data_IF_261619300638
#
_entry.id   IF_261619300638
#
_cell.length_a   1.000
_cell.length_b   1.000
_cell.length_c   1.000
_cell.angle_alpha   90.00
_cell.angle_beta   90.00
_cell.angle_gamma   90.00
#
_symmetry.space_group_name_H-M   'P 1'
#
loop_
_entity.id
_entity.type
_entity.pdbx_description
1 polymer ?
#
# COMPACT_ATOMS: atom_id res chain seq x y z
N UNK A 1 -6.05 -33.84 14.58
CA UNK A 1 -5.01 -33.00 13.41
C UNK A 1 -4.60 -32.16 14.50
N UNK A 2 -3.50 -31.84 14.91
CA UNK A 2 -2.85 -30.70 15.36
C UNK A 2 -2.65 -29.37 14.40
N UNK A 3 -3.37 -28.44 14.40
CA UNK A 3 -3.44 -27.48 13.70
C UNK A 3 -1.84 -26.56 13.78
N UNK A 4 -1.26 -26.93 13.01
CA UNK A 4 0.36 -25.97 12.38
C UNK A 4 0.08 -24.76 12.91
N UNK A 5 0.20 -23.88 13.91
CA UNK A 5 0.06 -22.59 13.81
C UNK A 5 0.80 -22.18 13.88
N UNK A 6 1.30 -21.17 12.09
CA UNK A 6 1.85 -20.92 11.83
C UNK A 6 2.30 -19.58 12.46
N UNK A 7 3.38 -19.25 12.90
CA UNK A 7 3.80 -17.80 13.46
C UNK A 7 4.88 -17.75 12.86
N UNK A 8 4.77 -16.15 12.99
CA UNK A 8 5.44 -15.00 12.19
C UNK A 8 7.03 -15.28 11.95
N UNK A 9 7.42 -15.28 10.94
CA UNK A 9 9.07 -15.31 10.83
C UNK A 9 9.62 -14.04 10.94
N UNK A 10 10.16 -13.38 12.49
CA UNK A 10 11.07 -12.56 12.56
C UNK A 10 12.14 -12.73 11.29
N UNK A 11 12.81 -13.55 11.04
CA UNK A 11 13.89 -13.38 10.58
C UNK A 11 14.37 -12.95 8.87
N UNK A 12 12.53 -13.04 8.43
CA UNK A 12 12.71 -12.97 7.17
C UNK A 12 12.09 -10.92 7.14
N UNK A 13 12.19 -10.78 8.00
CA UNK A 13 11.44 -9.24 7.98
C UNK A 13 12.93 -8.21 8.20
N UNK A 14 13.27 -7.50 7.40
CA UNK A 14 14.25 -6.80 6.72
C UNK A 14 14.31 -5.56 7.84
N UNK A 15 12.91 -5.24 8.00
CA UNK A 15 12.68 -4.06 8.60
C UNK A 15 12.07 -3.83 10.01
N UNK A 16 12.97 -3.08 11.09
CA UNK A 16 12.61 -2.62 12.18
C UNK A 16 11.25 -2.11 12.66
N UNK A 17 10.90 -1.26 11.60
CA UNK A 17 9.66 -1.14 11.85
C UNK A 17 8.21 -1.44 11.69
N UNK A 18 8.18 -2.57 10.49
CA UNK A 18 7.33 -3.36 10.43
C UNK A 18 7.23 -4.59 11.79
N UNK A 19 8.73 -4.61 12.00
CA UNK A 19 8.57 -5.76 13.37
C UNK A 19 8.08 -5.29 14.36
N UNK A 20 8.31 -3.49 14.96
CA UNK A 20 7.67 -2.99 16.04
C UNK A 20 6.20 -3.13 16.37
N UNK A 21 5.81 -2.37 14.33
CA UNK A 21 4.44 -2.92 14.46
C UNK A 21 4.03 -3.66 14.44
N UNK A 22 4.31 -5.06 14.56
CA UNK A 22 4.03 -6.36 14.50
C UNK A 22 3.82 -6.57 16.23
N UNK A 23 4.96 -6.18 16.99
CA UNK A 23 4.97 -6.25 18.24
C UNK A 23 3.68 -5.74 18.89
N UNK A 24 3.78 -4.01 18.82
CA UNK A 24 2.53 -3.13 18.85
C UNK A 24 1.09 -3.85 18.99
N UNK A 25 1.08 -4.25 17.73
CA UNK A 25 -0.53 -4.60 17.53
C UNK A 25 -0.12 -6.03 18.08
N UNK A 26 0.77 -6.78 18.89
CA UNK A 26 0.50 -8.19 19.03
C UNK A 26 -0.13 -9.61 18.08
N UNK A 27 0.71 -8.97 16.75
CA UNK A 27 0.56 -9.93 15.38
C UNK A 27 0.98 -10.93 15.17
N UNK A 28 1.35 -12.02 15.85
CA UNK A 28 2.37 -13.24 16.60
C UNK A 28 1.83 -14.67 15.08
N UNK A 29 0.59 -14.67 15.07
CA UNK A 29 -0.17 -15.50 14.03
C UNK A 29 -1.02 -15.42 13.49
N UNK A 30 -1.32 -16.05 12.63
CA UNK A 30 -1.73 -15.87 11.20
C UNK A 30 -3.74 -15.32 11.64
N UNK A 31 -4.08 -15.84 12.73
CA UNK A 31 -5.56 -15.18 13.40
C UNK A 31 -5.00 -13.97 13.36
N UNK A 32 -4.08 -13.66 14.04
CA UNK A 32 -3.98 -11.88 14.39
C UNK A 32 -4.16 -10.70 13.65
N UNK A 33 -3.93 -11.47 12.48
CA UNK A 33 -3.70 -10.97 10.85
C UNK A 33 -5.00 -10.53 10.86
N UNK A 34 -5.55 -12.07 10.47
CA UNK A 34 -7.18 -12.07 9.86
C UNK A 34 -7.76 -11.57 10.71
N UNK A 35 -7.71 -10.54 12.36
CA UNK A 35 -8.50 -10.30 13.30
C UNK A 35 -8.29 -8.39 12.39
N UNK A 36 -7.20 -8.20 11.42
CA UNK A 36 -6.69 -6.94 11.49
C UNK A 36 -8.22 -6.15 10.45
N UNK A 37 -8.81 -4.94 11.02
CA UNK A 37 -9.67 -4.11 10.59
C UNK A 37 -8.54 -3.23 9.82
N UNK A 38 -9.42 -2.98 8.65
CA UNK A 38 -9.10 -1.96 7.53
C UNK A 38 -10.13 -0.78 7.11
N UNK A 39 -9.95 0.41 7.43
CA UNK A 39 -10.82 1.83 7.74
C UNK A 39 -11.65 1.49 6.31
N UNK A 40 -12.76 1.67 6.30
CA UNK A 40 -14.21 1.91 5.99
C UNK A 40 -14.65 3.21 5.85
N UNK A 41 -14.56 3.92 4.99
CA UNK A 41 -15.13 5.16 5.03
C UNK A 41 -16.44 5.24 4.54
N UNK A 42 -17.49 5.15 5.52
CA UNK A 42 -19.32 5.26 5.71
C UNK A 42 -19.43 7.14 5.11
N UNK A 43 -20.38 6.94 3.86
CA UNK A 43 -20.43 8.01 3.18
C UNK A 43 -20.23 9.17 3.99
N UNK A 44 -20.69 9.46 5.34
CA UNK A 44 -20.91 10.54 6.28
C UNK A 44 -20.06 10.80 6.94
N UNK A 45 -18.94 9.88 6.49
CA UNK A 45 -17.62 10.01 7.54
C UNK A 45 -16.25 11.04 6.76
N UNK A 46 -16.64 10.97 5.57
CA UNK A 46 -15.35 11.64 4.70
C UNK A 46 -15.49 13.40 4.54
N UNK A 47 -16.64 13.61 5.03
CA UNK A 47 -16.49 15.52 5.47
C UNK A 47 -15.26 15.63 6.19
N UNK A 48 -14.84 15.03 6.70
CA UNK A 48 -13.96 15.38 7.91
C UNK A 48 -12.16 14.72 7.73
N UNK A 49 -12.57 14.29 6.37
CA UNK A 49 -11.02 14.06 5.89
C UNK A 49 -10.30 14.66 5.26
N UNK A 50 -8.95 15.14 5.00
CA UNK A 50 -8.19 15.32 4.41
C UNK A 50 -8.01 14.86 2.52
N UNK A 51 -8.18 15.80 1.43
CA UNK A 51 -7.83 15.22 0.40
C UNK A 51 -6.43 15.09 -0.19
N UNK A 52 -6.15 14.58 -1.00
CA UNK A 52 -4.90 14.49 -1.65
C UNK A 52 -4.92 13.97 -2.95
N UNK A 53 -4.80 14.48 -4.33
CA UNK A 53 -4.46 14.47 -5.69
C UNK A 53 -3.41 14.23 -6.33
N UNK A 54 -3.22 13.48 -7.04
CA UNK A 54 -2.17 13.71 -7.77
C UNK A 54 -2.09 12.76 -9.11
N UNK A 55 -1.36 13.19 -10.22
CA UNK A 55 -1.76 12.79 -11.52
C UNK A 55 -0.30 12.40 -12.06
N UNK A 56 -0.10 11.01 -12.59
CA UNK A 56 1.10 10.91 -13.34
C UNK A 56 1.10 9.93 -14.45
N UNK A 57 1.79 10.53 -15.21
CA UNK A 57 1.82 10.24 -16.83
C UNK A 57 2.66 8.70 -17.42
N UNK A 58 2.69 7.89 -17.34
CA UNK A 58 3.25 6.68 -18.20
C UNK A 58 3.19 6.68 -19.38
N UNK A 59 4.08 6.58 -20.43
CA UNK A 59 4.21 6.24 -22.12
C UNK A 59 4.33 4.91 -22.54
N UNK A 60 3.15 4.90 -21.88
CA UNK A 60 2.84 3.11 -22.20
C UNK A 60 1.59 2.86 -22.30
N UNK A 61 0.77 1.89 -23.16
CA UNK A 61 -0.87 1.46 -23.48
C UNK A 61 -1.29 1.26 -22.18
N UNK A 62 -2.44 1.42 -21.85
CA UNK A 62 -3.21 1.17 -20.44
C UNK A 62 -3.52 -0.34 -20.48
N UNK A 63 -3.33 -1.44 -21.28
CA UNK A 63 -3.44 -2.72 -20.45
C UNK A 63 -2.20 -3.11 -20.41
N UNK A 64 -0.86 -2.66 -20.45
CA UNK A 64 0.44 -3.10 -20.49
C UNK A 64 0.61 -2.70 -18.57
N UNK A 65 0.46 -1.02 -18.39
CA UNK A 65 0.32 -0.16 -17.48
C UNK A 65 -0.23 -0.78 -16.27
N UNK A 66 -1.78 -1.31 -16.46
CA UNK A 66 -2.25 -2.06 -15.68
C UNK A 66 -2.44 -3.43 -15.34
N UNK A 67 -1.60 -4.39 -16.00
CA UNK A 67 -0.38 -5.47 -16.44
C UNK A 67 -0.16 -5.39 -14.86
N UNK A 68 1.04 -4.07 -15.41
CA UNK A 68 2.08 -4.09 -14.39
C UNK A 68 1.57 -3.96 -13.08
N UNK A 69 0.64 -3.20 -12.94
CA UNK A 69 0.24 -2.21 -11.36
C UNK A 69 -0.56 -3.80 -11.07
N UNK A 70 -1.24 -4.75 -11.23
CA UNK A 70 -1.50 -6.17 -11.38
C UNK A 70 -0.41 -6.81 -10.78
N UNK A 71 0.62 -6.75 -11.05
CA UNK A 71 1.55 -8.25 -11.47
C UNK A 71 3.00 -8.00 -10.98
N UNK A 72 3.23 -6.41 -10.54
CA UNK A 72 4.70 -6.39 -9.50
C UNK A 72 4.70 -6.68 -8.46
N UNK A 73 6.08 -7.20 -8.21
CA UNK A 73 6.05 -8.26 -6.91
C UNK A 73 6.10 -7.28 -6.18
N UNK A 74 5.71 -7.15 -4.57
CA UNK A 74 5.94 -6.23 -3.76
C UNK A 74 7.10 -5.44 -3.75
N UNK A 75 8.06 -6.73 -3.28
CA UNK A 75 9.67 -6.26 -3.38
C UNK A 75 10.10 -5.23 -3.98
N UNK A 76 9.40 -5.03 -5.04
CA UNK A 76 9.84 -3.97 -6.42
C UNK A 76 8.74 -2.91 -6.20
N UNK A 77 7.68 -3.07 -6.50
CA UNK A 77 6.26 -2.11 -5.91
C UNK A 77 7.31 -1.45 -4.83
N UNK A 78 7.61 -1.87 -3.58
CA UNK A 78 7.64 -0.66 -2.51
C UNK A 78 9.39 -0.79 -2.29
N UNK A 79 10.32 0.02 -3.03
CA UNK A 79 11.42 -0.30 -3.07
C UNK A 79 12.19 1.17 -3.28
N UNK A 80 12.90 1.69 -2.58
CA UNK A 80 13.38 2.68 -2.94
C UNK A 80 14.05 3.57 -1.56
N UNK A 81 13.76 4.86 -1.84
CA UNK A 81 14.47 5.63 -0.22
C UNK A 81 13.66 6.06 0.23
N UNK A 82 12.85 6.23 0.09
CA UNK A 82 11.55 6.24 1.23
C UNK A 82 10.48 4.88 1.74
N UNK A 83 10.40 4.33 0.72
CA UNK A 83 9.48 2.64 0.75
C UNK A 83 9.80 1.73 1.05
N UNK A 84 10.09 0.95 1.32
CA UNK A 84 10.41 -0.54 1.96
C UNK A 84 9.54 -1.41 1.98
N UNK A 85 9.49 -2.53 1.41
CA UNK A 85 8.52 -4.20 1.44
C UNK A 85 9.12 -4.60 3.04
N UNK A 86 7.85 -5.23 3.87
CA UNK A 86 8.44 -5.37 4.83
C UNK A 86 7.61 -7.22 4.99
N UNK A 87 6.57 -6.73 4.77
CA UNK A 87 5.35 -8.01 5.10
C UNK A 87 3.79 -8.01 4.14
N UNK A 88 3.70 -9.38 4.23
CA UNK A 88 2.27 -9.51 3.14
C UNK A 88 0.87 -10.57 3.70
N UNK A 89 0.10 -9.83 4.36
CA UNK A 89 -0.74 -11.21 4.89
C UNK A 89 -1.96 -11.48 3.77
N UNK A 90 -2.33 -12.44 3.04
CA UNK A 90 -3.27 -12.37 2.43
C UNK A 90 -4.58 -13.69 3.20
N UNK A 91 -5.61 -12.83 3.38
CA UNK A 91 -7.22 -13.21 3.60
C UNK A 91 -7.36 -14.16 3.15
N UNK A 92 -7.35 -14.46 1.71
CA UNK A 92 -8.02 -15.54 1.27
C UNK A 92 -7.42 -16.45 1.49
N UNK A 93 -6.39 -16.65 1.67
CA UNK A 93 -5.39 -17.78 1.26
C UNK A 93 -4.73 -18.11 3.01
N UNK A 94 -5.11 -17.21 3.98
CA UNK A 94 -4.51 -16.97 5.05
C UNK A 94 -3.54 -17.14 5.39
N UNK A 95 -2.62 -16.90 4.68
CA UNK A 95 -1.18 -16.82 4.96
C UNK A 95 -0.57 -15.59 4.78
N UNK A 96 0.83 -15.75 5.04
CA UNK A 96 1.97 -15.00 4.82
C UNK A 96 2.74 -14.54 4.12
N UNK A 97 3.14 -13.65 3.38
CA UNK A 97 4.15 -13.80 2.56
C UNK A 97 5.20 -12.82 2.29
N UNK A 98 7.04 -13.14 2.36
CA UNK A 98 7.86 -11.96 2.86
C UNK A 98 8.74 -11.98 1.70
N UNK A 99 9.50 -11.44 1.69
CA UNK A 99 10.54 -10.57 0.47
C UNK A 99 10.68 -11.48 -0.47
N UNK A 100 11.05 -12.88 -0.30
CA UNK A 100 12.34 -13.56 -1.11
C UNK A 100 10.41 -14.45 -1.62
N UNK A 101 9.38 -14.80 -1.51
CA UNK A 101 8.46 -15.87 -1.51
C UNK A 101 7.98 -15.05 -2.95
N UNK A 102 7.53 -15.90 -3.75
CA UNK A 102 6.98 -16.03 -5.18
C UNK A 102 5.36 -15.04 -4.69
N UNK A 103 4.94 -14.29 -5.87
CA UNK A 103 3.59 -13.35 -5.99
C UNK A 103 2.81 -13.35 -6.53
N UNK A 104 2.06 -14.06 -6.27
CA UNK A 104 0.25 -14.54 -7.51
C UNK A 104 -0.36 -13.23 -8.21
N UNK A 105 0.36 -11.76 -7.94
CA UNK A 105 -0.69 -10.94 -8.55
C UNK A 105 -1.60 -10.57 -7.10
N UNK A 106 -1.72 -9.10 -7.70
CA UNK A 106 -2.60 -8.38 -6.66
C UNK A 106 -4.32 -8.96 -6.59
N UNK A 107 -4.77 -9.08 -5.30
CA UNK A 107 -5.90 -9.20 -5.15
C UNK A 107 -6.55 -9.05 -3.87
N UNK A 108 -7.76 -8.59 -3.73
CA UNK A 108 -8.59 -8.06 -2.90
C UNK A 108 -8.32 -8.81 -1.53
N UNK A 109 -8.70 -8.43 -0.40
CA UNK A 109 -7.97 -9.05 1.21
C UNK A 109 -6.46 -8.94 1.29
N UNK A 110 -5.33 -8.57 0.75
CA UNK A 110 -4.26 -8.34 0.58
C UNK A 110 -3.76 -7.78 1.66
N UNK A 111 -3.28 -7.60 2.63
CA UNK A 111 -2.56 -6.73 3.33
C UNK A 111 -1.03 -6.62 3.39
N UNK A 112 -0.64 -5.10 3.10
CA UNK A 112 0.81 -5.13 2.54
C UNK A 112 1.08 -4.25 3.98
N UNK A 113 2.05 -4.99 4.89
CA UNK A 113 3.28 -3.71 5.78
C UNK A 113 4.27 -3.30 4.94
N UNK A 114 4.38 -2.00 5.09
CA UNK A 114 5.99 -1.15 4.48
C UNK A 114 5.63 -0.42 5.49
N UNK A 115 7.69 -0.22 5.52
CA UNK A 115 8.50 1.35 6.26
C UNK A 115 8.04 2.11 5.06
N UNK A 116 7.68 3.56 5.86
CA UNK A 116 7.77 4.91 5.12
C UNK A 116 8.96 5.15 5.93
N UNK A 117 9.63 6.55 5.15
CA UNK A 117 11.11 6.97 5.51
C UNK A 117 10.60 8.55 5.23
N UNK A 118 10.09 9.32 6.36
CA UNK A 118 9.90 10.71 6.18
C UNK A 118 11.34 11.61 6.86
N UNK A 119 11.40 13.27 6.54
CA UNK A 119 12.68 13.77 7.23
C UNK A 119 13.55 13.62 7.13
N UNK A 120 14.12 13.05 5.96
CA UNK A 120 15.04 12.65 5.55
C UNK A 120 16.21 11.31 6.07
N UNK A 121 15.00 10.18 6.99
CA UNK A 121 15.18 9.17 7.23
C UNK A 121 14.98 9.26 8.81
N UNK A 122 14.93 10.65 9.40
CA UNK A 122 14.67 11.25 10.64
C UNK A 122 13.21 10.84 11.24
N UNK A 123 12.47 10.03 10.81
CA UNK A 123 11.02 9.53 10.98
C UNK A 123 10.97 7.94 10.22
N UNK A 124 10.89 7.22 10.96
CA UNK A 124 10.50 6.13 9.96
C UNK A 124 9.53 5.38 10.76
N UNK A 125 8.30 4.80 9.97
CA UNK A 125 7.04 4.70 10.49
C UNK A 125 6.63 3.26 9.73
N UNK A 126 5.90 2.26 10.29
CA UNK A 126 4.93 1.22 9.12
C UNK A 126 4.00 1.80 8.89
N UNK A 127 3.54 1.18 7.81
CA UNK A 127 1.91 1.66 7.26
C UNK A 127 1.45 0.27 7.11
N UNK A 128 -0.05 -0.13 7.50
CA UNK A 128 -0.78 -1.07 6.52
C UNK A 128 -1.65 -0.52 5.94
N UNK A 129 -2.01 -1.64 4.41
CA UNK A 129 -2.84 -1.00 3.61
C UNK A 129 -3.44 -2.58 3.26
N UNK A 130 -4.46 -2.49 3.15
CA UNK A 130 -5.32 -3.92 2.61
C UNK A 130 -6.04 -3.09 1.11
N UNK A 131 -5.41 -4.54 0.39
CA UNK A 131 -6.14 -3.90 -0.96
C UNK A 131 -7.79 -3.88 -1.27
N UNK A 132 -8.44 -3.08 -1.16
CA UNK A 132 -10.10 -3.57 -0.71
C UNK A 132 -10.58 -3.76 -1.66
N UNK A 133 -10.23 -3.57 -3.37
CA UNK A 133 -10.94 -3.51 -4.59
C UNK A 133 -9.56 -4.02 -5.57
N UNK A 134 -10.29 -4.23 -6.77
CA UNK A 134 -9.81 -4.25 -7.61
C UNK A 134 -10.86 -4.15 -9.47
N UNK A 135 -10.98 -3.49 -9.74
CA UNK A 135 -11.34 -3.78 -10.96
C UNK A 135 -11.21 -3.80 -12.50
N UNK A 136 -11.07 -4.62 -12.92
CA UNK A 136 -10.61 -4.74 -14.15
C UNK A 136 -10.82 -4.03 -15.28
N UNK A 137 -12.41 -3.45 -15.49
CA UNK A 137 -13.62 -2.69 -16.22
C UNK A 137 -13.03 -1.00 -16.07
N UNK A 138 -12.92 -1.09 -14.99
CA UNK A 138 -12.31 0.39 -14.56
C UNK A 138 -11.29 1.08 -14.57
N UNK A 139 -10.33 -0.40 -14.49
CA UNK A 139 -8.90 0.42 -14.55
C UNK A 139 -8.61 0.47 -13.01
N UNK A 140 -9.12 0.14 -12.04
CA UNK A 140 -9.18 0.45 -10.80
C UNK A 140 -9.00 0.12 -9.65
N UNK A 141 -7.47 0.25 -8.73
CA UNK A 141 -7.32 -0.27 -7.65
C UNK A 141 -7.23 0.30 -6.39
N UNK A 142 -8.12 -0.04 -5.64
CA UNK A 142 -8.54 0.66 -4.57
C UNK A 142 -7.66 -0.10 -2.82
N UNK A 143 -7.32 0.80 -2.04
CA UNK A 143 -6.41 0.06 -0.37
C UNK A 143 -7.04 1.00 0.63
N UNK A 144 -7.32 0.72 1.58
CA UNK A 144 -7.53 1.17 3.09
C UNK A 144 -6.33 1.18 3.50
N UNK A 145 -5.98 2.06 4.69
CA UNK A 145 -5.61 1.94 5.92
C UNK A 145 -5.44 1.02 6.78
N UNK A 146 -4.95 -0.10 7.47
CA UNK A 146 -5.19 -0.30 8.75
C UNK A 146 -5.81 0.29 10.16
N UNK A 147 -6.56 -0.32 10.53
CA UNK A 147 -7.70 1.00 12.16
C UNK A 147 -6.26 0.67 12.93
N UNK A 148 -5.77 -0.03 13.03
CA UNK A 148 -4.18 -0.17 14.14
C UNK A 148 -3.30 1.05 13.65
N UNK A 149 -3.27 1.66 12.48
CA UNK A 149 -2.31 2.36 12.15
C UNK A 149 -2.49 3.84 12.65
N UNK A 150 -1.06 4.82 12.18
CA UNK A 150 -1.35 5.98 12.80
C UNK A 150 -2.17 7.17 12.03
N UNK A 151 -2.98 6.83 10.37
CA UNK A 151 -3.73 7.48 9.81
C UNK A 151 -4.89 6.40 9.81
N UNK A 152 -5.98 6.84 9.67
CA UNK A 152 -7.21 6.47 9.06
C UNK A 152 -7.46 6.94 7.35
N UNK A 153 -8.30 6.07 6.41
CA UNK A 153 -8.55 6.71 5.25
C UNK A 153 -7.96 5.41 3.85
N UNK A 154 -8.27 6.52 2.44
CA UNK A 154 -8.65 5.32 1.66
C UNK A 154 -7.62 5.91 0.63
N UNK A 155 -6.83 5.04 -0.18
CA UNK A 155 -6.26 5.28 -1.60
C UNK A 155 -7.17 4.64 -2.95
N UNK A 156 -7.45 5.70 -3.82
CA UNK A 156 -7.88 4.82 -5.11
C UNK A 156 -6.95 5.42 -6.17
N UNK A 157 -6.40 4.43 -6.91
CA UNK A 157 -5.82 4.17 -8.06
C UNK A 157 -6.64 4.24 -9.38
N UNK A 158 -6.87 5.13 -10.25
CA UNK A 158 -7.84 4.96 -11.43
C UNK A 158 -6.68 5.10 -12.49
N UNK A 159 -6.51 4.00 -13.71
CA UNK A 159 -6.06 4.66 -15.16
C UNK A 159 -7.04 4.74 -15.97
N UNK A 160 -6.77 5.61 -16.98
CA UNK A 160 -7.01 5.98 -17.94
C UNK A 160 -6.10 6.37 -19.13
N UNK A 161 -6.93 6.31 -20.56
CA UNK A 161 -6.13 7.16 -21.82
C UNK A 161 -5.85 8.09 -22.05
N UNK A 162 -4.25 8.10 -22.12
CA UNK A 162 -4.59 10.02 -22.84
C UNK A 162 -4.96 10.20 -24.32
N UNK A 163 -4.92 11.39 -24.84
CA UNK A 163 -5.15 11.41 -26.61
C UNK A 163 -3.80 11.12 -27.26
N UNK A 164 -2.96 11.00 -26.48
CA UNK A 164 -1.15 9.98 -27.49
C UNK A 164 -0.99 8.91 -27.20
N UNK A 165 -2.37 8.28 -26.83
CA UNK A 165 -2.53 7.00 -26.13
C UNK A 165 -1.67 6.00 -24.89
N UNK A 166 -0.94 7.37 -24.26
CA UNK A 166 -0.38 7.06 -23.23
C UNK A 166 -1.19 6.81 -21.92
N UNK A 167 -0.65 6.43 -20.90
CA UNK A 167 -1.71 5.85 -19.59
C UNK A 167 -1.58 7.04 -18.30
N UNK A 168 -2.17 7.80 -18.35
CA UNK A 168 -2.82 8.74 -16.89
C UNK A 168 -3.35 7.66 -15.99
N UNK A 169 -2.18 8.40 -14.64
CA UNK A 169 -2.71 7.69 -13.73
C UNK A 169 -3.32 8.57 -12.10
N UNK A 170 -4.99 8.85 -11.58
CA UNK A 170 -4.90 9.29 -10.75
C UNK A 170 -5.04 8.56 -9.65
N UNK A 171 -4.54 9.28 -8.72
CA UNK A 171 -4.09 8.76 -7.14
C UNK A 171 -4.77 9.82 -6.54
N UNK A 172 -5.63 8.98 -6.02
CA UNK A 172 -6.82 10.09 -5.32
C UNK A 172 -7.15 9.32 -3.92
N UNK A 173 -6.51 9.89 -2.59
CA UNK A 173 -6.33 9.54 -1.28
C UNK A 173 -7.54 10.66 -0.10
N UNK A 174 -8.33 9.59 0.76
CA UNK A 174 -8.56 10.62 1.49
C UNK A 174 -7.83 9.96 3.02
N UNK A 175 -7.54 10.94 3.65
CA UNK A 175 -7.00 10.60 4.85
C UNK A 175 -7.02 11.46 6.03
N UNK A 176 -7.08 11.25 7.73
CA UNK A 176 -7.03 12.13 8.62
C UNK A 176 -5.78 10.85 9.77
N UNK A 177 -5.42 11.82 10.33
CA UNK A 177 -4.77 11.85 11.75
C UNK A 177 -5.54 11.85 13.02
N UNK A 178 -4.87 11.98 14.04
CA UNK A 178 -4.82 13.00 15.21
C UNK A 178 -4.39 14.08 15.32
N UNK A 179 -3.58 14.25 14.09
CA UNK A 179 -3.04 16.04 14.39
C UNK A 179 -3.08 16.47 13.21
N UNK A 180 -3.47 17.85 13.25
CA UNK A 180 -3.96 18.59 12.36
C UNK A 180 -2.76 19.77 11.43
N UNK A 181 -2.18 19.75 11.90
CA UNK A 181 -0.29 19.95 11.93
C UNK A 181 0.44 18.98 10.76
N UNK A 182 0.18 17.77 10.76
CA UNK A 182 0.54 16.59 10.38
C UNK A 182 -0.30 16.14 9.24
N UNK A 183 -1.79 16.70 9.07
CA UNK A 183 -2.43 16.13 8.06
C UNK A 183 -2.40 17.31 7.02
N UNK A 184 -1.95 18.88 7.77
CA UNK A 184 -2.56 19.51 6.66
C UNK A 184 -0.74 20.46 5.88
N UNK A 185 -0.06 19.67 7.01
CA UNK A 185 1.16 20.18 5.99
C UNK A 185 2.62 18.89 5.80
N UNK A 186 2.47 17.84 6.96
CA UNK A 186 3.31 16.77 6.68
C UNK A 186 3.00 15.82 5.67
N UNK A 187 2.15 15.29 5.60
CA UNK A 187 1.29 14.40 5.20
C UNK A 187 1.00 14.71 3.54
N UNK A 188 1.04 15.72 2.84
CA UNK A 188 0.47 16.16 1.52
C UNK A 188 2.29 15.68 0.93
N UNK A 189 2.95 16.73 1.84
CA UNK A 189 4.10 16.52 1.11
C UNK A 189 5.44 15.79 1.14
N UNK A 190 5.37 14.24 2.05
CA UNK A 190 5.97 12.86 2.07
C UNK A 190 4.64 12.32 1.43
N UNK A 191 3.40 11.85 1.75
CA UNK A 191 3.17 11.67 0.96
C UNK A 191 3.03 11.35 -0.93
N UNK A 192 3.28 12.66 -1.11
CA UNK A 192 3.64 13.10 -3.01
C UNK A 192 4.67 12.24 -3.20
N UNK A 193 5.86 12.24 -2.35
CA UNK A 193 6.78 11.71 -2.21
C UNK A 193 7.07 9.94 -2.36
N UNK A 194 6.16 9.17 -1.76
CA UNK A 194 6.08 7.93 -1.32
C UNK A 194 5.30 7.63 -2.90
N UNK A 195 4.27 8.07 -3.03
CA UNK A 195 3.48 7.50 -4.34
C UNK A 195 4.16 7.79 -5.54
N UNK A 196 5.22 9.18 -5.59
CA UNK A 196 5.80 9.25 -6.80
C UNK A 196 6.92 8.28 -6.78
N UNK A 197 7.63 7.52 -5.78
CA UNK A 197 8.20 6.82 -5.74
C UNK A 197 7.70 5.05 -6.10
N UNK A 198 6.63 5.16 -5.26
CA UNK A 198 5.74 3.67 -6.24
C UNK A 198 5.21 3.58 -7.36
N UNK A 199 4.59 4.70 -7.98
CA UNK A 199 4.20 4.99 -9.25
C UNK A 199 5.98 4.74 -10.16
N UNK A 200 6.87 5.47 -10.11
CA UNK A 200 8.33 5.22 -10.39
C UNK A 200 8.66 4.01 -10.09
N UNK A 201 8.70 3.21 -9.86
CA UNK A 201 8.63 1.44 -9.09
C UNK A 201 7.67 0.68 -10.49
N UNK A 202 6.77 1.05 -10.91
CA UNK A 202 6.01 0.74 -11.91
C UNK A 202 6.25 0.93 -13.37
N UNK A 203 6.99 1.95 -13.33
CA UNK A 203 7.35 3.11 -14.66
C UNK A 203 8.87 1.92 -14.98
N UNK A 204 9.35 1.35 -13.99
CA UNK A 204 11.13 1.05 -13.99
C UNK A 204 10.50 -0.39 -14.47
N UNK A 205 9.19 -1.33 -13.97
CA UNK A 205 9.28 -2.55 -14.13
C UNK A 205 8.72 -2.65 -15.68
N UNK A 206 8.36 -1.56 -16.02
CA UNK A 206 7.62 -1.80 -17.91
C UNK A 206 9.75 -1.53 -18.79
N UNK A 207 10.34 -1.02 -18.00
CA UNK A 207 11.48 -0.94 -18.75
C UNK A 207 11.64 0.50 -19.22
N UNK A 208 11.35 1.63 -18.54
CA UNK A 208 11.04 2.90 -18.72
C UNK A 208 11.50 3.44 -17.84
N UNK A 209 12.59 4.06 -18.05
CA UNK A 209 13.18 5.25 -17.38
C UNK A 209 13.10 6.87 -16.74
#
# INVERSE_FOLDING_TARGET
MQQTISEVNFNRISNEQVVSFIHDNRLYKLHDFAALESFCPKTNCTKQFYHHHKTFHIPERIEKVWDAYKNIHPKKAWCGSMLQFGLQYCRNKNELSYIDDEYAGAKAGQIVLIRVKALGGLAKVAVGHEITSIDDEQRTLETSYLVKGKSLGSQRIQLSTCENGHTEISHYTIYKSGSWLRDRLIYPFFHTKAIREFHGNIRKSLGLD
#
